data_IF_341938938770
#
_entry.id   IF_341938938770
#
_cell.length_a   1.000
_cell.length_b   1.000
_cell.length_c   1.000
_cell.angle_alpha   90.00
_cell.angle_beta   90.00
_cell.angle_gamma   90.00
#
_symmetry.space_group_name_H-M   'P 1'
#
loop_
_entity.id
_entity.type
_entity.pdbx_description
1 polymer ?
#
# COMPACT_ATOMS: atom_id res chain seq x y z
N UNK A 1 -10.92 -37.87 20.25
CA UNK A 1 -10.29 -37.70 19.05
C UNK A 1 -9.52 -36.03 18.39
N UNK A 2 -8.25 -36.19 18.23
CA UNK A 2 -7.46 -35.00 18.26
C UNK A 2 -7.65 -35.07 16.69
N UNK A 3 -8.24 -33.69 15.95
CA UNK A 3 -7.90 -32.83 14.70
C UNK A 3 -7.02 -31.54 14.33
N UNK A 4 -5.75 -32.01 13.96
CA UNK A 4 -5.48 -31.07 13.27
C UNK A 4 -5.93 -29.93 12.48
N UNK A 5 -6.09 -28.57 12.85
CA UNK A 5 -6.63 -27.89 12.41
C UNK A 5 -5.90 -27.16 11.58
N UNK A 6 -5.21 -26.99 9.99
CA UNK A 6 -4.44 -26.50 9.64
C UNK A 6 -5.52 -25.35 8.65
N UNK A 7 -3.75 -24.53 8.14
CA UNK A 7 -4.02 -23.12 7.59
C UNK A 7 -4.96 -23.13 6.01
N UNK A 8 -6.03 -22.85 5.67
CA UNK A 8 -6.91 -22.98 4.74
C UNK A 8 -6.14 -22.81 3.31
N UNK A 9 -6.70 -23.01 2.13
CA UNK A 9 -6.24 -22.14 0.87
C UNK A 9 -6.99 -21.56 0.88
N UNK A 10 -6.91 -20.07 0.52
CA UNK A 10 -7.81 -18.92 0.55
C UNK A 10 -7.54 -18.42 -1.04
N UNK A 11 -7.48 -19.17 -1.99
CA UNK A 11 -7.27 -18.67 -3.31
C UNK A 11 -6.12 -19.47 -4.37
N UNK A 12 -6.11 -19.63 -5.47
CA UNK A 12 -5.03 -20.13 -6.32
C UNK A 12 -3.74 -19.73 -6.05
N UNK A 13 -3.71 -17.87 -5.90
CA UNK A 13 -2.25 -17.31 -5.71
C UNK A 13 -1.82 -16.95 -4.60
N UNK A 14 -2.20 -17.75 -3.28
CA UNK A 14 -1.91 -17.83 -1.95
C UNK A 14 -1.16 -18.41 -1.56
N UNK A 15 0.05 -18.51 -1.27
CA UNK A 15 0.96 -19.42 -0.24
C UNK A 15 0.97 -19.36 1.20
N UNK A 16 0.47 -17.98 1.66
CA UNK A 16 1.02 -17.96 3.16
C UNK A 16 -0.55 -17.03 4.11
N UNK A 17 -1.12 -17.10 4.72
CA UNK A 17 -1.65 -16.25 5.58
C UNK A 17 -1.17 -15.61 6.83
N UNK A 18 -1.59 -14.31 7.42
CA UNK A 18 -1.53 -14.01 8.99
C UNK A 18 -2.54 -14.34 9.72
N UNK A 19 -2.40 -15.01 10.95
CA UNK A 19 -3.22 -14.74 12.00
C UNK A 19 -3.52 -13.98 12.08
N UNK A 20 -4.62 -12.98 12.45
CA UNK A 20 -5.03 -11.76 12.63
C UNK A 20 -5.75 -11.96 13.98
N UNK A 21 -6.78 -12.59 14.45
CA UNK A 21 -7.20 -12.94 15.69
C UNK A 21 -8.10 -14.41 16.09
N UNK A 22 -7.41 -14.51 17.51
CA UNK A 22 -8.27 -16.03 17.68
C UNK A 22 -9.65 -15.64 18.38
N UNK A 23 -10.96 -15.55 18.04
CA UNK A 23 -11.96 -15.49 18.77
C UNK A 23 -11.88 -16.83 20.18
N UNK A 24 -11.61 -17.59 20.13
CA UNK A 24 -11.40 -18.45 21.02
C UNK A 24 -10.49 -18.85 21.69
N UNK A 25 -10.17 -19.24 22.96
CA UNK A 25 -8.94 -19.85 23.35
C UNK A 25 -8.54 -21.32 24.01
N UNK A 26 -7.80 -21.16 24.31
CA UNK A 26 -7.35 -22.94 24.61
C UNK A 26 -8.39 -23.35 26.19
N UNK A 27 -8.85 -24.10 25.68
CA UNK A 27 -9.92 -24.59 26.79
C UNK A 27 -11.66 -24.38 26.02
N UNK A 28 -11.56 -23.17 25.19
CA UNK A 28 -12.84 -22.95 24.90
C UNK A 28 -13.58 -23.67 23.62
N UNK A 29 -14.89 -24.28 23.56
CA UNK A 29 -15.62 -25.26 23.05
C UNK A 29 -15.41 -24.56 21.78
N UNK A 30 -15.53 -25.08 20.81
CA UNK A 30 -16.15 -24.46 19.08
C UNK A 30 -16.83 -25.50 19.08
N UNK A 31 -18.07 -25.09 18.53
CA UNK A 31 -19.35 -25.77 16.89
C UNK A 31 -18.57 -25.75 15.86
N UNK A 32 -18.88 -27.07 14.95
CA UNK A 32 -19.07 -27.27 13.50
C UNK A 32 -19.54 -25.91 12.71
N UNK A 33 -19.02 -25.08 11.97
CA UNK A 33 -19.14 -24.11 11.24
C UNK A 33 -19.24 -22.78 12.08
N UNK A 34 -19.45 -22.96 13.63
CA UNK A 34 -18.51 -21.52 14.25
C UNK A 34 -17.28 -20.86 13.87
N UNK A 35 -17.47 -19.62 13.54
CA UNK A 35 -16.32 -18.86 12.88
C UNK A 35 -15.42 -18.42 14.41
N UNK A 36 -14.53 -18.95 14.78
CA UNK A 36 -13.29 -18.95 15.93
C UNK A 36 -11.67 -18.75 15.69
N UNK A 37 -11.45 -18.13 14.38
CA UNK A 37 -10.48 -17.34 13.70
C UNK A 37 -10.53 -16.42 12.66
N UNK A 38 -9.93 -15.43 12.75
CA UNK A 38 -9.67 -14.51 11.68
C UNK A 38 -8.43 -14.56 10.80
N UNK A 39 -8.30 -14.64 9.22
CA UNK A 39 -6.74 -14.74 9.03
C UNK A 39 -7.04 -13.27 7.83
N UNK A 40 -5.77 -12.66 7.74
CA UNK A 40 -5.60 -11.91 6.66
C UNK A 40 -4.42 -12.21 5.67
N UNK A 41 -5.03 -12.15 4.50
CA UNK A 41 -3.88 -12.44 3.23
C UNK A 41 -3.62 -10.56 2.81
N UNK A 42 -2.52 -10.78 1.95
CA UNK A 42 -2.24 -9.45 0.85
C UNK A 42 -3.23 -9.13 0.08
N UNK A 43 -4.19 -9.82 0.14
CA UNK A 43 -5.86 -9.08 -0.20
C UNK A 43 -7.23 -8.73 0.74
N UNK A 44 -6.93 -9.83 1.33
CA UNK A 44 -8.48 -9.93 1.80
C UNK A 44 -8.57 -10.24 3.47
N UNK A 45 -9.15 -10.16 4.48
CA UNK A 45 -9.20 -10.58 5.71
C UNK A 45 -10.58 -11.39 5.92
N UNK A 46 -10.51 -12.80 5.89
CA UNK A 46 -10.94 -13.93 5.96
C UNK A 46 -11.52 -14.42 7.16
N UNK A 47 -12.84 -14.77 7.97
CA UNK A 47 -13.30 -15.84 8.86
C UNK A 47 -13.32 -16.74 8.73
N UNK A 48 -12.85 -17.11 9.30
CA UNK A 48 -12.79 -19.09 9.33
C UNK A 48 -13.61 -19.73 10.09
N UNK A 49 -14.79 -20.52 9.61
CA UNK A 49 -15.46 -21.48 10.27
C UNK A 49 -14.41 -22.76 11.00
N UNK A 50 -14.98 -23.12 12.03
CA UNK A 50 -14.43 -24.54 12.28
C UNK A 50 -14.55 -25.83 11.43
N UNK A 51 -14.37 -27.17 11.43
CA UNK A 51 -14.84 -27.67 10.43
C UNK A 51 -15.27 -29.43 11.30
N UNK A 52 -14.53 -29.14 12.70
CA UNK A 52 -15.12 -30.22 13.24
C UNK A 52 -16.06 -29.33 14.80
N UNK A 53 -16.38 -29.77 15.76
CA UNK A 53 -17.02 -29.77 17.13
C UNK A 53 -16.06 -30.34 18.02
N UNK A 54 -15.42 -29.58 18.93
CA UNK A 54 -14.98 -29.86 20.10
C UNK A 54 -14.38 -28.89 21.14
N UNK A 55 -13.19 -28.88 21.55
CA UNK A 55 -12.19 -28.41 22.71
C UNK A 55 -11.23 -27.69 21.70
N UNK A 56 -10.85 -26.53 21.64
CA UNK A 56 -9.46 -26.00 21.57
C UNK A 56 -8.16 -26.73 22.14
N UNK A 57 -7.63 -27.33 21.95
CA UNK A 57 -6.62 -28.06 23.31
C UNK A 57 -5.17 -27.21 22.97
N UNK A 58 -4.93 -26.86 22.08
CA UNK A 58 -3.22 -26.36 21.65
C UNK A 58 -3.68 -25.11 20.36
N UNK A 59 -3.35 -23.96 20.25
CA UNK A 59 -2.71 -22.70 19.76
C UNK A 59 -0.94 -22.83 19.17
N UNK A 60 -0.97 -23.12 17.78
CA UNK A 60 0.40 -23.23 17.31
C UNK A 60 0.93 -21.69 16.81
N UNK A 61 -0.24 -21.53 16.32
CA UNK A 61 -0.05 -20.01 15.60
C UNK A 61 -0.14 -18.89 16.41
N UNK A 62 0.16 -17.88 16.87
CA UNK A 62 -0.39 -16.39 17.63
C UNK A 62 -1.21 -15.89 16.59
N UNK A 63 -1.82 -14.75 17.18
CA UNK A 63 -2.15 -13.25 16.50
C UNK A 63 -0.37 -12.60 16.08
N UNK A 64 -0.83 -12.51 14.74
CA UNK A 64 -0.01 -11.44 13.91
C UNK A 64 1.09 -13.05 13.33
N UNK A 65 1.31 -14.09 13.50
CA UNK A 65 1.84 -14.88 13.05
C UNK A 65 1.45 -15.12 11.41
N UNK A 66 2.77 -15.26 10.64
CA UNK A 66 2.23 -15.83 9.43
C UNK A 66 3.23 -17.11 9.04
N UNK A 67 2.32 -17.67 8.57
CA UNK A 67 2.22 -19.27 8.75
C UNK A 67 1.34 -19.44 7.16
N UNK A 68 2.05 -20.57 6.18
CA UNK A 68 2.08 -21.12 4.96
C UNK A 68 0.82 -22.26 4.93
N UNK A 69 0.31 -22.49 3.90
CA UNK A 69 -0.98 -22.55 2.92
C UNK A 69 -0.73 -24.19 3.73
N UNK A 70 -1.60 -25.06 4.73
CA UNK A 70 -1.53 -26.47 5.16
C UNK A 70 -0.80 -26.56 6.19
N UNK A 71 -0.44 -25.46 6.73
CA UNK A 71 0.19 -25.82 8.49
C UNK A 71 -0.75 -26.09 9.29
N UNK A 72 -0.13 -26.93 10.27
CA UNK A 72 -0.63 -26.52 11.13
C UNK A 72 -0.95 -26.05 12.29
N UNK A 73 -2.58 -25.02 12.68
CA UNK A 73 -2.01 -23.79 13.41
C UNK A 73 -2.64 -24.07 14.36
N UNK A 74 -3.79 -24.86 14.55
CA UNK A 74 -4.37 -25.53 16.33
C UNK A 74 -4.73 -27.09 16.30
N UNK A 75 -5.22 -27.09 17.27
CA UNK A 75 -5.82 -28.56 17.69
C UNK A 75 -6.85 -28.70 18.54
N UNK A 76 -8.05 -29.58 17.94
CA UNK A 76 -9.39 -29.33 18.67
C UNK A 76 -9.38 -30.67 18.78
N UNK A 77 -10.05 -30.97 20.48
CA UNK A 77 -9.80 -32.61 20.78
C UNK A 77 -11.76 -32.54 20.71
N UNK A 78 -12.41 -33.02 19.96
CA UNK A 78 -13.57 -34.09 19.49
C UNK A 78 -14.58 -34.80 20.83
N UNK A 79 -13.80 -35.81 21.71
CA UNK A 79 -14.04 -35.86 23.23
C UNK A 79 -14.02 -34.99 24.34
N UNK A 80 -15.30 -34.33 24.80
CA UNK A 80 -15.11 -33.93 25.64
C UNK A 80 -14.46 -35.15 27.34
N UNK A 81 -14.59 -36.29 27.32
CA UNK A 81 -14.08 -37.01 28.01
C UNK A 81 -12.54 -37.03 28.32
N UNK A 82 -11.65 -36.43 27.55
CA UNK A 82 -10.09 -36.85 27.63
C UNK A 82 -9.65 -35.67 27.91
N UNK A 83 -10.02 -34.64 28.19
CA UNK A 83 -9.33 -33.12 28.57
C UNK A 83 -8.43 -33.40 29.93
N UNK A 84 -7.29 -33.78 30.18
CA UNK A 84 -6.55 -33.22 31.35
C UNK A 84 -5.92 -31.97 30.78
N UNK A 85 -6.11 -30.51 31.89
CA UNK A 85 -5.72 -29.25 31.62
C UNK A 85 -4.59 -29.50 33.13
N UNK A 86 -2.79 -29.56 32.48
CA UNK A 86 -2.19 -29.83 32.85
C UNK A 86 -0.97 -29.37 31.98
N UNK A 87 -0.20 -28.34 31.80
CA UNK A 87 0.62 -27.40 32.09
C UNK A 87 1.75 -28.22 31.14
N UNK A 88 2.45 -26.49 30.20
CA UNK A 88 3.03 -26.88 29.34
C UNK A 88 4.15 -27.32 28.87
N UNK A 89 4.79 -28.56 28.17
CA UNK A 89 6.06 -28.79 28.31
C UNK A 89 6.72 -28.42 27.00
N UNK A 90 7.30 -27.30 27.54
CA UNK A 90 8.71 -27.13 26.99
C UNK A 90 9.85 -28.46 26.21
N UNK A 91 9.76 -28.94 25.18
CA UNK A 91 11.03 -29.14 24.48
C UNK A 91 11.37 -29.18 23.14
N UNK A 92 12.38 -28.49 22.98
CA UNK A 92 12.42 -28.46 21.40
C UNK A 92 12.62 -28.76 20.50
N UNK A 93 11.80 -29.15 19.63
CA UNK A 93 12.51 -29.73 18.29
C UNK A 93 14.01 -29.45 17.28
N UNK A 94 14.86 -29.91 17.26
CA UNK A 94 15.84 -30.16 16.33
C UNK A 94 15.70 -29.68 15.06
N UNK A 95 16.09 -28.52 14.38
CA UNK A 95 16.44 -28.31 12.93
C UNK A 95 16.68 -29.40 12.36
N UNK A 96 16.96 -29.67 11.04
CA UNK A 96 17.11 -30.89 9.88
C UNK A 96 18.76 -30.13 9.68
N UNK A 97 19.74 -30.59 9.52
CA UNK A 97 21.31 -30.71 8.97
C UNK A 97 20.87 -29.87 7.22
N UNK A 98 21.44 -29.02 6.93
CA UNK A 98 21.93 -28.87 5.93
C UNK A 98 22.89 -29.82 5.03
N UNK A 99 22.20 -30.06 3.55
CA UNK A 99 23.14 -30.99 2.74
C UNK A 99 24.05 -30.49 1.95
N UNK A 100 25.17 -30.57 2.15
CA UNK A 100 26.27 -29.90 1.40
C UNK A 100 26.48 -30.77 0.30
N UNK A 101 26.86 -30.14 -0.87
CA UNK A 101 27.27 -31.09 -2.03
C UNK A 101 27.78 -29.63 -3.05
N UNK A 102 29.33 -29.78 -3.50
CA UNK A 102 29.77 -28.90 -4.22
C UNK A 102 29.51 -28.81 -5.25
N UNK A 103 28.83 -28.08 -5.89
CA UNK A 103 29.10 -27.79 -7.91
C UNK A 103 30.28 -26.91 -8.28
N UNK A 104 30.87 -27.34 -8.52
CA UNK A 104 32.41 -26.72 -9.02
C UNK A 104 31.97 -25.73 -10.05
N UNK A 105 32.23 -24.58 -10.60
CA UNK A 105 32.63 -23.77 -11.19
C UNK A 105 34.05 -23.16 -11.29
N UNK A 106 34.22 -23.44 -13.14
CA UNK A 106 35.62 -22.36 -13.09
C UNK A 106 35.52 -20.94 -13.36
N UNK A 107 36.52 -20.33 -12.94
CA UNK A 107 37.04 -18.95 -13.38
C UNK A 107 37.50 -18.79 -15.08
N UNK A 108 36.95 -17.78 -15.04
CA UNK A 108 37.65 -17.16 -16.40
C UNK A 108 39.01 -16.11 -15.77
N UNK A 109 39.66 -15.21 -16.51
CA UNK A 109 41.32 -15.15 -16.36
C UNK A 109 41.17 -13.66 -15.99
N UNK A 110 42.53 -13.37 -15.09
CA UNK A 110 43.09 -12.06 -14.51
C UNK A 110 43.02 -10.90 -15.43
N UNK A 111 42.71 -9.77 -15.46
CA UNK A 111 43.18 -8.43 -16.21
C UNK A 111 44.06 -7.49 -15.06
N UNK A 112 45.59 -7.84 -15.56
CA UNK A 112 46.20 -6.81 -14.90
C UNK A 112 46.42 -5.37 -13.98
N UNK A 113 46.98 -5.16 -12.86
CA UNK A 113 47.23 -3.97 -12.33
C UNK A 113 47.66 -3.26 -12.81
N UNK A 114 46.64 -1.51 -12.89
CA UNK A 114 47.66 -0.51 -13.08
C UNK A 114 47.93 0.23 -11.89
N UNK A 115 49.33 0.43 -11.46
CA UNK A 115 49.47 1.25 -10.29
C UNK A 115 48.95 2.76 -10.52
N UNK A 116 48.50 3.61 -9.88
CA UNK A 116 48.55 5.25 -9.58
C UNK A 116 49.13 5.74 -8.22
N UNK A 117 50.11 5.59 -8.15
CA UNK A 117 50.65 6.77 -7.36
C UNK A 117 49.98 7.85 -6.27
N UNK A 118 50.64 7.53 -4.74
CA UNK A 118 50.58 8.19 -4.23
C UNK A 118 50.44 10.18 -4.08
N UNK A 119 49.18 10.43 -3.90
CA UNK A 119 49.64 12.41 -3.70
C UNK A 119 49.08 12.51 -2.06
N UNK A 120 50.01 12.83 -1.71
CA UNK A 120 49.24 13.78 0.11
C UNK A 120 48.25 14.41 -0.05
N UNK A 121 47.10 14.45 1.10
CA UNK A 121 47.16 16.01 1.80
C UNK A 121 46.91 15.65 2.69
N UNK A 122 46.66 16.79 3.61
CA UNK A 122 46.85 16.74 5.20
C UNK A 122 45.16 16.94 5.21
N UNK A 123 44.65 16.75 5.93
CA UNK A 123 43.93 17.35 6.89
C UNK A 123 43.27 16.48 7.92
N UNK A 124 43.25 16.00 9.04
CA UNK A 124 42.99 15.58 10.24
C UNK A 124 41.89 14.16 10.27
N UNK A 125 41.35 13.67 9.58
CA UNK A 125 40.56 12.52 9.30
C UNK A 125 41.11 11.31 9.87
N UNK A 126 41.09 10.28 10.75
CA UNK A 126 41.58 8.90 10.88
C UNK A 126 41.16 7.72 9.52
N UNK A 127 41.58 7.28 9.11
CA UNK A 127 42.00 6.50 7.68
C UNK A 127 41.54 4.98 8.79
N UNK A 128 40.16 4.32 8.52
CA UNK A 128 39.62 3.42 8.93
C UNK A 128 39.67 2.60 7.65
N UNK A 129 40.15 1.04 8.17
CA UNK A 129 40.06 -0.11 6.89
C UNK A 129 38.74 -0.42 6.38
N UNK A 130 38.30 -0.98 5.65
CA UNK A 130 37.15 -1.64 5.54
C UNK A 130 36.42 -2.58 6.06
N UNK A 131 37.74 -3.34 6.95
CA UNK A 131 37.27 -4.44 7.53
C UNK A 131 36.36 -3.57 9.01
N UNK A 132 37.15 -2.59 9.40
CA UNK A 132 36.41 -1.92 10.55
C UNK A 132 35.49 -0.96 10.52
N UNK A 133 35.13 -0.68 9.11
CA UNK A 133 33.78 -0.39 8.56
C UNK A 133 32.62 -0.98 8.83
N UNK A 134 32.92 -2.30 8.18
CA UNK A 134 31.99 -3.73 7.97
C UNK A 134 31.91 -4.24 9.70
N UNK A 135 32.53 -4.22 10.80
CA UNK A 135 32.35 -4.78 11.92
C UNK A 135 31.49 -3.50 12.79
N UNK A 136 31.50 -2.11 12.62
CA UNK A 136 31.01 -1.11 13.15
C UNK A 136 30.24 -0.65 12.62
N UNK A 137 29.24 -1.20 11.54
CA UNK A 137 28.08 -1.39 10.47
C UNK A 137 27.64 -2.22 11.28
N UNK A 138 27.68 -3.41 11.41
CA UNK A 138 27.46 -4.66 11.97
C UNK A 138 27.23 -4.88 13.80
N UNK A 139 27.72 -4.25 14.69
CA UNK A 139 27.31 -3.97 15.71
C UNK A 139 26.90 -2.41 16.04
N UNK A 140 26.71 -1.51 15.08
CA UNK A 140 25.40 -0.24 15.46
C UNK A 140 26.46 0.87 15.86
N UNK A 141 28.22 0.85 15.84
CA UNK A 141 28.45 2.12 15.90
C UNK A 141 28.76 3.15 15.35
N UNK A 142 28.10 4.29 15.68
CA UNK A 142 28.08 5.32 14.95
C UNK A 142 29.50 5.94 14.40
N UNK A 143 30.05 6.65 13.38
CA UNK A 143 31.26 6.94 12.72
C UNK A 143 32.26 7.56 13.97
N UNK A 144 31.53 8.54 14.41
CA UNK A 144 31.65 9.40 15.82
C UNK A 144 32.32 9.23 16.72
N UNK A 145 31.77 8.01 17.36
CA UNK A 145 32.73 7.48 18.49
C UNK A 145 33.48 6.35 17.89
N UNK A 146 33.87 5.60 16.55
CA UNK A 146 35.01 5.24 15.88
C UNK A 146 36.31 6.15 15.89
N UNK A 147 36.01 7.34 16.03
CA UNK A 147 36.95 8.78 16.04
C UNK A 147 37.14 8.66 17.77
N UNK A 148 36.84 8.40 18.58
CA UNK A 148 36.97 8.09 20.00
C UNK A 148 37.63 7.34 20.30
N UNK A 149 37.62 6.04 19.49
CA UNK A 149 38.25 4.74 20.04
C UNK A 149 39.92 4.66 19.62
N UNK A 150 40.95 5.05 20.68
CA UNK A 150 42.34 5.09 20.41
C UNK A 150 43.02 3.64 19.67
N UNK A 151 43.76 3.92 18.29
CA UNK A 151 43.73 2.92 17.59
C UNK A 151 45.22 2.76 18.05
N UNK A 152 45.37 1.36 17.80
CA UNK A 152 46.88 0.51 18.66
C UNK A 152 47.60 0.04 16.84
N UNK A 153 47.37 0.29 15.57
CA UNK A 153 47.87 -0.09 14.82
C UNK A 153 48.99 0.98 14.29
N UNK A 154 49.80 0.68 13.39
CA UNK A 154 50.91 1.78 13.00
C UNK A 154 50.64 3.07 12.48
N UNK A 155 50.69 3.87 13.32
CA UNK A 155 50.41 5.61 12.54
C UNK A 155 49.30 6.16 13.35
N UNK A 156 48.44 5.20 14.68
CA UNK A 156 47.29 5.63 15.64
C UNK A 156 46.43 4.88 14.87
N UNK A 157 46.30 4.10 13.88
CA UNK A 157 45.10 3.26 12.92
C UNK A 157 44.46 2.74 13.83
N UNK A 158 43.13 2.51 14.27
CA UNK A 158 42.35 1.66 14.65
C UNK A 158 42.06 0.22 14.12
N UNK A 159 42.25 -1.12 14.18
CA UNK A 159 42.69 -2.16 14.36
C UNK A 159 41.07 -2.78 14.74
N UNK A 160 41.28 -4.30 13.74
CA UNK A 160 39.75 -4.93 14.26
C UNK A 160 39.73 -5.46 15.31
N UNK A 161 41.07 -5.47 16.31
CA UNK A 161 41.17 -5.64 17.84
C UNK A 161 40.67 -4.62 18.74
N UNK A 162 40.80 -3.46 18.29
CA UNK A 162 40.47 -1.96 19.05
C UNK A 162 39.20 -1.87 19.26
N UNK A 163 38.87 -2.06 17.68
CA UNK A 163 36.48 -2.40 18.18
C UNK A 163 36.44 -3.20 19.19
N UNK A 164 36.75 -4.43 18.82
CA UNK A 164 35.81 -5.63 19.67
C UNK A 164 36.36 -5.45 20.66
N UNK A 165 38.14 -5.05 21.74
CA UNK A 165 37.75 -4.55 23.14
C UNK A 165 37.24 -3.68 23.25
N UNK A 166 36.77 -2.60 22.34
CA UNK A 166 35.58 -1.73 22.65
C UNK A 166 34.47 -2.04 22.79
N UNK A 167 33.90 -2.92 22.48
CA UNK A 167 32.71 -3.83 22.64
C UNK A 167 32.35 -4.55 23.90
N UNK A 168 33.60 -5.20 24.17
CA UNK A 168 33.97 -5.90 25.25
C UNK A 168 33.67 -4.89 26.34
N UNK A 169 34.33 -4.00 26.60
CA UNK A 169 34.53 -2.92 27.57
C UNK A 169 32.85 -2.62 27.88
N UNK A 170 32.14 -2.07 26.56
CA UNK A 170 31.09 -1.52 26.98
C UNK A 170 29.89 -2.48 27.64
N UNK A 171 30.06 -3.94 26.94
CA UNK A 171 28.77 -4.92 27.51
C UNK A 171 29.39 -5.26 29.28
N UNK A 172 30.12 -4.63 30.15
CA UNK A 172 30.62 -4.49 30.91
C UNK A 172 30.62 -3.62 32.53
N UNK A 173 29.61 -2.70 32.13
CA UNK A 173 29.48 -1.77 32.84
C UNK A 173 27.69 -1.63 33.44
N UNK A 174 27.30 -2.12 34.39
CA UNK A 174 26.15 -2.17 35.25
C UNK A 174 26.18 -0.75 36.12
N UNK A 175 25.50 0.37 36.28
CA UNK A 175 25.73 1.36 36.57
C UNK A 175 25.30 0.94 38.33
N UNK A 176 26.22 1.08 39.39
CA UNK A 176 26.04 1.49 40.99
C UNK A 176 26.26 2.77 40.97
N UNK A 177 24.71 2.98 41.87
CA UNK A 177 24.38 4.66 42.18
C UNK A 177 25.34 5.36 42.82
N UNK A 178 25.79 6.40 42.77
CA UNK A 178 26.30 7.70 43.19
C UNK A 178 25.46 8.83 43.14
N UNK A 179 25.00 9.35 44.09
CA UNK A 179 24.38 10.28 45.06
C UNK A 179 24.36 11.95 44.10
N UNK A 180 23.48 12.62 43.90
CA UNK A 180 23.49 13.91 43.31
C UNK A 180 24.43 15.29 43.97
N UNK A 181 25.12 15.55 42.91
CA UNK A 181 25.70 17.17 43.49
C UNK A 181 25.42 18.02 41.84
N UNK A 182 24.92 19.19 42.70
CA UNK A 182 24.45 19.79 41.46
C UNK A 182 25.23 20.45 40.91
N UNK A 183 25.53 20.76 39.85
CA UNK A 183 26.37 21.88 38.76
C UNK A 183 25.37 22.12 37.67
N UNK A 184 25.07 23.61 37.44
CA UNK A 184 23.82 23.99 36.42
C UNK A 184 24.54 24.02 35.07
N UNK A 185 24.00 23.10 34.16
CA UNK A 185 24.63 23.75 33.04
C UNK A 185 23.32 23.64 32.00
N UNK A 186 22.97 25.16 31.15
CA UNK A 186 21.78 25.50 30.59
C UNK A 186 21.26 24.24 29.06
N UNK A 187 20.33 23.50 29.46
CA UNK A 187 19.80 23.19 28.20
C UNK A 187 18.58 22.81 28.80
N UNK A 188 17.98 24.32 28.81
CA UNK A 188 16.22 24.69 29.09
C UNK A 188 15.86 25.06 27.81
N UNK A 189 15.47 24.04 27.14
CA UNK A 189 14.60 23.78 25.70
C UNK A 189 14.01 23.03 24.97
N UNK A 190 13.79 21.88 25.89
CA UNK A 190 12.75 20.55 25.45
C UNK A 190 11.97 20.14 26.70
N UNK A 191 11.60 21.22 27.55
CA UNK A 191 10.36 20.90 28.44
C UNK A 191 8.85 21.74 27.25
N UNK A 192 8.41 20.43 26.94
CA UNK A 192 7.52 20.46 25.87
C UNK A 192 7.00 19.51 26.53
N UNK A 193 5.81 19.70 27.80
CA UNK A 193 4.92 18.80 28.51
C UNK A 193 4.34 18.66 27.00
N UNK A 194 4.56 17.85 26.64
CA UNK A 194 3.32 16.90 25.63
C UNK A 194 2.18 16.23 26.62
N UNK A 195 1.16 16.06 26.86
CA UNK A 195 0.31 15.23 27.43
C UNK A 195 1.02 14.27 26.97
N UNK A 196 0.60 12.92 27.43
CA UNK A 196 0.91 11.93 27.30
C UNK A 196 -0.23 11.06 26.19
N UNK A 197 -0.23 11.00 25.18
CA UNK A 197 -0.93 10.89 23.36
C UNK A 197 -1.45 9.17 23.91
N UNK A 198 -2.48 8.86 23.36
CA UNK A 198 -2.80 7.58 23.05
C UNK A 198 -1.61 7.31 21.79
N UNK A 199 -0.92 6.10 22.05
CA UNK A 199 0.13 5.49 20.89
C UNK A 199 -0.58 4.15 20.71
N UNK A 200 -1.39 3.67 19.71
CA UNK A 200 -1.96 2.45 18.91
C UNK A 200 -1.18 2.35 17.40
N UNK A 201 -1.20 1.17 18.17
CA UNK A 201 -0.63 0.10 16.52
C UNK A 201 -1.60 0.43 15.45
N UNK A 202 -1.01 0.46 14.02
CA UNK A 202 -1.99 0.38 13.29
C UNK A 202 -2.17 -1.02 12.75
N UNK A 203 -3.71 -0.76 12.42
CA UNK A 203 -4.57 -1.95 11.89
C UNK A 203 -4.07 -2.22 10.54
N UNK A 204 -3.94 -4.36 10.46
CA UNK A 204 -3.29 -5.19 9.13
C UNK A 204 -3.39 -4.11 7.81
N UNK A 205 -4.89 -3.82 7.86
CA UNK A 205 -5.21 -3.33 6.20
C UNK A 205 -4.78 -1.54 6.03
N UNK A 206 -4.17 -1.33 7.33
CA UNK A 206 -3.96 0.33 7.38
C UNK A 206 -2.62 0.18 7.00
N UNK A 207 -1.63 -0.75 7.44
CA UNK A 207 0.02 -1.39 7.38
C UNK A 207 -0.20 -1.52 5.97
N UNK A 208 -0.91 -2.31 5.25
CA UNK A 208 -0.41 -3.05 3.98
C UNK A 208 -1.43 -2.09 2.89
N UNK A 209 -2.06 -1.12 3.26
CA UNK A 209 -2.55 0.56 2.14
C UNK A 209 -1.29 1.60 2.30
N UNK A 210 -0.70 1.34 3.79
CA UNK A 210 0.72 2.63 3.90
C UNK A 210 1.87 1.70 3.04
N UNK A 211 2.22 0.29 3.01
CA UNK A 211 3.04 0.08 2.50
C UNK A 211 2.96 -0.19 0.72
N UNK A 212 2.10 -0.18 0.25
CA UNK A 212 1.39 -0.09 -1.02
C UNK A 212 1.53 1.45 -1.48
N UNK A 213 1.17 2.34 -0.90
CA UNK A 213 1.42 3.54 -1.02
C UNK A 213 3.36 4.49 -1.21
N UNK A 214 3.13 3.84 -0.12
CA UNK A 214 4.85 4.12 0.16
C UNK A 214 5.97 3.21 -1.41
N UNK A 215 5.44 1.99 -1.36
CA UNK A 215 5.90 1.33 -2.14
C UNK A 215 5.44 1.85 -3.91
N UNK A 216 4.13 2.49 -3.94
CA UNK A 216 4.01 3.34 -5.10
C UNK A 216 4.68 4.72 -5.55
N UNK A 217 5.16 5.51 -4.80
CA UNK A 217 5.78 6.29 -4.40
C UNK A 217 7.39 6.41 -5.07
N UNK A 218 8.10 4.83 -4.41
CA UNK A 218 9.46 4.63 -4.82
C UNK A 218 9.54 4.19 -6.56
N UNK A 219 8.38 3.44 -6.32
CA UNK A 219 8.51 3.01 -8.10
C UNK A 219 7.87 4.03 -9.20
N UNK A 220 7.25 4.89 -9.25
CA UNK A 220 6.62 5.49 -9.98
C UNK A 220 7.44 6.94 -9.76
N UNK A 221 7.80 7.99 -11.57
CA UNK A 221 7.84 9.69 -11.30
C UNK A 221 6.51 10.52 -11.40
N UNK A 222 5.84 10.38 -10.28
CA UNK A 222 4.79 11.41 -10.09
C UNK A 222 4.79 12.69 -10.91
N UNK A 223 3.73 13.06 -11.30
CA UNK A 223 3.67 13.80 -11.88
C UNK A 223 2.65 14.14 -12.25
N UNK A 224 1.76 15.28 -12.37
CA UNK A 224 0.50 15.73 -12.10
C UNK A 224 0.54 17.19 -13.17
N UNK A 225 -1.14 16.86 -13.73
CA UNK A 225 -1.20 17.93 -14.68
C UNK A 225 -3.07 18.31 -14.33
N UNK A 226 -3.83 19.60 -14.53
CA UNK A 226 -4.86 19.82 -13.91
C UNK A 226 -5.71 20.76 -14.91
N UNK A 227 -6.81 20.25 -15.07
CA UNK A 227 -7.29 21.33 -16.17
C UNK A 227 -8.67 21.90 -15.32
N UNK A 228 -9.58 22.78 -15.44
CA UNK A 228 -11.36 22.83 -15.33
C UNK A 228 -12.24 22.23 -16.25
N UNK A 229 -13.27 21.96 -15.95
CA UNK A 229 -14.17 21.40 -16.72
C UNK A 229 -15.46 21.87 -16.43
N UNK A 230 -16.25 22.33 -17.83
CA UNK A 230 -17.53 22.98 -17.20
C UNK A 230 -18.47 21.63 -17.02
N UNK A 231 -19.05 21.74 -16.26
CA UNK A 231 -20.26 20.36 -15.99
C UNK A 231 -21.71 20.76 -16.23
N UNK A 232 -21.98 22.31 -16.58
CA UNK A 232 -23.01 22.80 -16.59
C UNK A 232 -24.13 22.00 -17.48
N UNK A 233 -24.03 21.45 -18.36
CA UNK A 233 -24.54 20.85 -19.32
C UNK A 233 -24.89 19.37 -19.00
N UNK A 234 -23.73 18.37 -17.60
CA UNK A 234 -24.30 17.35 -17.12
C UNK A 234 -24.29 17.63 -15.77
N UNK A 235 -24.69 18.67 -15.67
CA UNK A 235 -25.35 19.19 -14.43
C UNK A 235 -26.99 19.26 -14.50
N UNK A 236 -27.27 20.00 -15.64
CA UNK A 236 -28.57 20.29 -15.90
C UNK A 236 -29.30 19.28 -16.19
N UNK A 237 -28.45 18.08 -17.15
CA UNK A 237 -29.16 17.02 -17.30
C UNK A 237 -29.49 16.14 -16.34
N UNK A 238 -28.65 15.72 -15.16
CA UNK A 238 -28.92 14.65 -13.97
C UNK A 238 -30.10 15.24 -13.54
N UNK A 239 -30.16 16.93 -13.00
CA UNK A 239 -31.04 17.13 -12.04
C UNK A 239 -32.49 16.87 -13.17
N UNK A 240 -32.40 17.20 -14.22
CA UNK A 240 -33.78 17.17 -14.75
C UNK A 240 -33.97 15.22 -15.12
N UNK A 241 -33.37 14.24 -15.03
CA UNK A 241 -33.54 13.15 -14.94
C UNK A 241 -33.42 12.40 -14.11
N UNK A 242 -33.30 13.00 -12.90
CA UNK A 242 -32.93 12.20 -11.53
C UNK A 242 -34.08 11.28 -11.13
N UNK A 243 -35.90 12.15 -11.01
CA UNK A 243 -36.52 11.29 -10.85
C UNK A 243 -36.75 10.16 -11.62
N UNK A 244 -36.65 10.26 -13.11
CA UNK A 244 -37.30 9.29 -13.49
C UNK A 244 -36.67 8.05 -13.77
N UNK A 245 -35.00 9.00 -13.67
CA UNK A 245 -33.89 7.46 -13.43
C UNK A 245 -34.06 6.81 -12.10
N UNK A 246 -34.15 7.24 -11.42
CA UNK A 246 -34.91 6.80 -9.93
C UNK A 246 -35.50 6.23 -9.87
N UNK A 247 -36.66 6.07 -10.54
CA UNK A 247 -38.13 5.43 -10.71
C UNK A 247 -37.74 4.34 -11.66
N UNK A 248 -37.19 4.29 -12.55
CA UNK A 248 -36.51 3.03 -13.50
C UNK A 248 -35.54 2.41 -13.35
N UNK A 249 -34.45 2.70 -12.38
CA UNK A 249 -33.14 1.49 -12.00
C UNK A 249 -33.39 2.07 -10.50
N UNK A 250 -33.75 2.22 -9.79
CA UNK A 250 -34.13 2.33 -8.34
C UNK A 250 -32.72 2.55 -7.82
N UNK A 251 -32.04 3.87 -8.16
CA UNK A 251 -31.32 4.24 -7.34
C UNK A 251 -30.71 5.26 -8.17
N UNK A 252 -30.13 6.61 -7.79
CA UNK A 252 -29.79 8.11 -8.12
C UNK A 252 -28.64 8.03 -9.13
N UNK A 253 -29.28 8.79 -10.50
CA UNK A 253 -27.89 8.77 -11.19
C UNK A 253 -27.07 9.90 -10.38
N UNK A 254 -25.91 9.79 -10.83
CA UNK A 254 -24.57 10.24 -10.36
C UNK A 254 -23.58 10.63 -11.34
N UNK A 255 -22.38 11.53 -11.04
CA UNK A 255 -21.70 12.01 -11.93
C UNK A 255 -20.56 10.83 -12.59
N UNK A 256 -20.32 9.98 -11.70
CA UNK A 256 -19.37 9.43 -11.55
C UNK A 256 -19.28 8.61 -13.00
N UNK A 257 -20.47 8.18 -13.26
CA UNK A 257 -20.35 7.26 -14.83
C UNK A 257 -20.44 8.17 -16.00
N UNK A 258 -20.31 9.60 -15.85
CA UNK A 258 -19.92 10.34 -16.83
C UNK A 258 -18.65 10.48 -17.04
N UNK A 259 -17.80 10.20 -15.97
CA UNK A 259 -16.19 10.39 -15.18
C UNK A 259 -15.65 9.21 -16.39
N UNK A 260 -16.52 8.06 -15.73
CA UNK A 260 -15.52 6.75 -16.34
C UNK A 260 -16.08 6.65 -17.98
N UNK A 261 -17.41 7.02 -18.80
CA UNK A 261 -17.13 7.16 -19.80
C UNK A 261 -16.37 8.08 -20.50
N UNK A 262 -16.17 9.50 -20.21
CA UNK A 262 -15.07 9.81 -20.68
C UNK A 262 -13.54 9.86 -20.37
N UNK A 263 -13.78 9.16 -19.72
CA UNK A 263 -12.33 8.61 -19.53
C UNK A 263 -11.96 6.87 -20.55
N UNK A 264 -12.47 6.51 -20.73
CA UNK A 264 -12.61 5.01 -21.54
C UNK A 264 -12.97 5.78 -22.88
N UNK A 265 -13.04 6.45 -23.26
CA UNK A 265 -12.80 7.18 -24.46
C UNK A 265 -11.73 7.39 -24.88
N UNK A 266 -11.19 8.33 -24.13
CA UNK A 266 -9.64 9.06 -23.67
C UNK A 266 -8.52 8.02 -23.47
N UNK A 267 -8.71 6.99 -23.05
CA UNK A 267 -8.00 5.65 -22.94
C UNK A 267 -8.29 4.80 -24.10
N UNK A 268 -8.93 4.97 -24.84
CA UNK A 268 -9.00 4.48 -26.81
C UNK A 268 -8.30 5.21 -27.79
N UNK A 269 -8.35 7.10 -27.61
CA UNK A 269 -7.24 7.50 -27.43
C UNK A 269 -5.98 7.73 -27.61
N UNK A 270 -5.52 7.00 -26.41
CA UNK A 270 -4.01 6.99 -25.16
C UNK A 270 -3.81 5.98 -24.90
N UNK A 271 -3.68 5.08 -25.71
CA UNK A 271 -3.68 3.31 -25.31
C UNK A 271 -1.93 3.60 -24.17
N UNK A 272 -1.02 4.66 -24.70
CA UNK A 272 0.07 4.34 -23.32
C UNK A 272 -0.64 4.76 -22.07
N UNK A 273 -1.64 5.38 -21.73
CA UNK A 273 -1.97 5.57 -20.97
C UNK A 273 -3.08 4.26 -19.89
N UNK A 274 -3.05 3.62 -20.97
CA UNK A 274 -3.66 2.24 -20.46
C UNK A 274 -2.89 0.80 -20.38
N UNK A 275 -1.53 1.14 -19.86
CA UNK A 275 -0.30 0.40 -19.51
C UNK A 275 0.16 0.08 -18.08
N UNK A 276 0.85 -0.63 -18.22
CA UNK A 276 1.81 -1.17 -16.78
C UNK A 276 3.24 -1.15 -17.11
N UNK A 277 4.04 -0.37 -16.87
CA UNK A 277 5.31 -0.24 -16.43
C UNK A 277 6.41 -1.45 -15.52
N UNK A 278 6.27 -2.54 -15.71
CA UNK A 278 7.46 -2.88 -15.01
C UNK A 278 8.96 -2.68 -15.51
N UNK A 279 9.84 -2.56 -14.71
CA UNK A 279 11.25 -2.39 -14.28
C UNK A 279 11.13 -1.33 -16.09
N UNK A 280 11.60 -1.96 -17.04
CA UNK A 280 12.09 -1.45 -18.87
C UNK A 280 10.69 -1.71 -20.05
N UNK A 281 10.06 -3.00 -19.44
CA UNK A 281 9.17 -3.36 -19.72
C UNK A 281 7.70 -2.77 -19.78
N UNK A 282 7.02 -2.41 -21.05
CA UNK A 282 5.34 -1.52 -20.87
C UNK A 282 4.84 -2.58 -21.17
N UNK A 283 3.63 -2.88 -21.03
CA UNK A 283 2.41 -3.89 -21.40
C UNK A 283 1.74 -2.86 -21.44
N UNK A 284 1.23 -2.91 -22.90
CA UNK A 284 0.00 -2.12 -23.10
C UNK A 284 -1.25 -3.31 -22.86
N UNK A 285 -2.44 -2.73 -22.24
CA UNK A 285 -3.29 -3.51 -21.70
C UNK A 285 -4.85 -3.55 -22.99
N UNK A 286 -5.36 -4.56 -23.43
CA UNK A 286 -5.84 -4.58 -24.35
C UNK A 286 -7.68 -4.19 -24.26
N UNK A 287 -7.70 -4.35 -22.56
CA UNK A 287 -8.93 -4.25 -22.12
C UNK A 287 -8.97 -3.04 -21.23
N UNK A 288 -10.01 -2.27 -20.83
CA UNK A 288 -9.85 -0.87 -19.81
C UNK A 288 -10.55 -1.27 -18.96
N UNK A 289 -9.65 -1.41 -17.74
CA UNK A 289 -10.68 -1.67 -16.42
C UNK A 289 -10.47 -0.55 -15.49
N UNK A 290 -11.76 0.01 -15.19
CA UNK A 290 -11.39 1.16 -14.09
C UNK A 290 -11.39 0.53 -12.84
N UNK A 291 -9.91 1.23 -11.96
CA UNK A 291 -10.09 1.10 -10.63
C UNK A 291 -10.63 2.51 -9.91
N UNK A 292 -12.03 2.24 -9.19
CA UNK A 292 -12.88 2.94 -8.38
C UNK A 292 -12.48 3.25 -6.93
N UNK A 293 -11.63 4.16 -7.07
CA UNK A 293 -11.49 4.56 -4.98
C UNK A 293 -13.10 4.79 -4.85
N UNK A 294 -13.47 3.55 -3.64
CA UNK A 294 -14.44 4.23 -2.80
C UNK A 294 -13.73 4.42 -1.32
N UNK A 295 -14.42 4.51 -1.20
CA UNK A 295 -14.75 5.28 0.85
C UNK A 295 -15.24 4.18 1.49
N UNK A 296 -14.88 3.50 2.66
CA UNK A 296 -15.72 2.55 3.69
C UNK A 296 -15.31 3.40 4.80
N UNK A 297 -15.40 2.06 6.03
CA UNK A 297 -15.43 2.91 7.50
C UNK A 297 -13.61 3.31 7.71
N UNK A 298 -13.43 1.81 7.51
CA UNK A 298 -11.68 1.94 8.40
C UNK A 298 -10.79 2.51 6.83
N UNK A 299 -11.13 3.03 5.55
CA UNK A 299 -9.94 3.02 5.34
C UNK A 299 -10.99 3.65 3.45
N UNK A 300 -9.76 2.95 2.08
CA UNK A 300 -10.30 2.56 0.85
C UNK A 300 -9.95 1.58 0.38
N UNK A 301 -10.71 1.57 -0.43
CA UNK A 301 -10.68 0.45 -1.21
C UNK A 301 -10.85 1.11 -2.92
N UNK A 302 -10.09 0.01 -3.45
CA UNK A 302 -10.05 0.58 -5.18
C UNK A 302 -10.76 -1.05 -6.09
N UNK A 303 -12.08 -1.12 -5.86
CA UNK A 303 -12.26 -2.24 -6.99
C UNK A 303 -12.21 -1.88 -8.02
N UNK A 304 -12.10 -2.86 -9.12
CA UNK A 304 -12.26 -2.68 -10.27
C UNK A 304 -13.65 -3.48 -11.33
N UNK A 305 -13.55 -2.36 -12.19
CA UNK A 305 -14.75 -2.64 -13.07
C UNK A 305 -14.33 -3.11 -14.50
N UNK A 306 -14.24 -4.35 -15.12
CA UNK A 306 -13.89 -5.10 -15.62
C UNK A 306 -14.33 -4.45 -17.21
N UNK A 307 -13.83 -4.51 -18.41
CA UNK A 307 -13.85 -4.03 -19.85
C UNK A 307 -15.13 -3.24 -19.83
N UNK A 308 -14.73 -1.88 -19.74
CA UNK A 308 -15.22 -0.83 -19.42
C UNK A 308 -15.92 -0.12 -20.66
N UNK A 309 -14.62 -0.37 -21.57
CA UNK A 309 -14.86 -0.29 -22.91
C UNK A 309 -16.10 -0.95 -23.96
N UNK A 310 -16.40 -2.22 -23.39
CA UNK A 310 -17.65 -3.05 -23.63
C UNK A 310 -18.86 -2.55 -23.45
N UNK A 311 -18.97 -1.38 -22.62
CA UNK A 311 -20.29 -1.48 -21.54
C UNK A 311 -20.86 -0.27 -22.06
N UNK A 312 -22.26 0.34 -22.71
CA UNK A 312 -22.84 1.59 -22.94
C UNK A 312 -23.37 2.34 -21.67
N UNK A 313 -23.19 3.86 -21.85
CA UNK A 313 -23.56 4.78 -20.55
C UNK A 313 -24.27 3.55 -19.69
N UNK A 314 -25.71 3.69 -19.97
CA UNK A 314 -26.33 2.50 -18.97
C UNK A 314 -25.95 1.58 -17.76
N UNK A 315 -24.85 0.82 -18.99
CA UNK A 315 -24.50 -0.36 -18.38
C UNK A 315 -23.22 0.27 -17.21
N UNK A 316 -22.87 1.23 -17.41
CA UNK A 316 -21.36 2.16 -16.83
C UNK A 316 -22.35 2.74 -15.24
N UNK A 317 -23.57 3.09 -15.75
CA UNK A 317 -24.19 3.28 -14.27
C UNK A 317 -24.26 2.52 -13.45
N UNK A 318 -25.13 1.15 -13.71
CA UNK A 318 -25.13 -0.03 -13.07
C UNK A 318 -24.21 -0.57 -12.24
N UNK A 319 -22.62 -0.72 -13.39
CA UNK A 319 -21.45 -1.36 -12.90
C UNK A 319 -20.82 -0.22 -11.67
N UNK A 320 -21.23 1.10 -12.11
CA UNK A 320 -20.48 2.12 -10.84
C UNK A 320 -21.31 1.88 -9.82
N UNK A 321 -22.85 1.94 -9.66
CA UNK A 321 -23.38 1.93 -7.99
C UNK A 321 -23.56 0.22 -8.09
N UNK A 322 -23.09 -0.65 -8.57
CA UNK A 322 -23.07 -2.26 -7.78
C UNK A 322 -21.66 -2.50 -7.45
N UNK A 323 -20.71 -1.89 -7.53
CA UNK A 323 -19.96 -1.99 -7.34
C UNK A 323 -19.00 -1.29 -6.10
N UNK A 324 -19.46 0.03 -6.25
CA UNK A 324 -19.50 1.33 -4.80
C UNK A 324 -20.36 0.15 -3.67
N UNK A 325 -21.72 -0.09 -4.14
CA UNK A 325 -22.33 -0.83 -2.62
C UNK A 325 -21.62 -1.59 -2.29
N UNK A 326 -21.55 -3.04 -3.05
CA UNK A 326 -20.78 -4.23 -2.61
C UNK A 326 -19.44 -4.15 -2.12
N UNK A 327 -19.09 -2.53 -2.29
CA UNK A 327 -17.45 -2.32 -1.65
C UNK A 327 -17.82 -2.02 -0.92
N UNK A 328 -18.80 -0.95 -0.11
CA UNK A 328 -19.41 -0.36 1.43
C UNK A 328 -20.01 -1.53 1.90
N UNK A 329 -19.94 -2.69 1.62
CA UNK A 329 -21.23 -3.55 2.17
C UNK A 329 -19.61 -5.09 2.60
N UNK A 330 -18.45 -4.70 2.28
CA UNK A 330 -17.54 -5.72 2.42
C UNK A 330 -17.55 -7.06 1.37
N UNK A 331 -18.44 -6.76 0.01
CA UNK A 331 -18.94 -7.93 -0.37
C UNK A 331 -17.90 -7.75 -1.84
N UNK A 332 -17.39 -6.89 -1.64
CA UNK A 332 -15.94 -7.60 -2.94
C UNK A 332 -15.05 -8.35 -2.91
N UNK A 333 -15.32 -9.28 -3.94
CA UNK A 333 -13.77 -10.42 -3.90
C UNK A 333 -12.73 -9.56 -3.83
N UNK A 334 -11.72 -10.42 -3.32
CA UNK A 334 -10.30 -10.54 -3.76
C UNK A 334 -10.04 -10.12 -5.00
N UNK A 335 -10.46 -10.64 -6.20
CA UNK A 335 -9.93 -11.07 -7.54
C UNK A 335 -10.19 -9.43 -8.00
N UNK A 336 -11.10 -8.91 -7.72
CA UNK A 336 -11.92 -7.42 -8.00
C UNK A 336 -11.53 -6.05 -7.75
N UNK A 337 -10.20 -7.05 -6.72
CA UNK A 337 -9.31 -5.46 -6.08
C UNK A 337 -7.90 -5.63 -7.09
N UNK A 338 -8.05 -6.14 -7.82
CA UNK A 338 -6.78 -6.70 -9.02
C UNK A 338 -7.18 -6.13 -10.37
N UNK A 339 -6.26 -5.96 -10.88
CA UNK A 339 -6.77 -5.76 -12.56
C UNK A 339 -6.98 -4.82 -13.21
N UNK A 340 -7.20 -3.47 -12.41
CA UNK A 340 -7.39 -2.13 -12.75
C UNK A 340 -6.07 -1.72 -13.81
N UNK A 341 -6.28 -1.32 -14.99
CA UNK A 341 -5.98 -0.59 -15.79
C UNK A 341 -5.35 1.09 -16.07
N UNK A 342 -6.29 1.84 -15.17
CA UNK A 342 -6.73 2.77 -15.03
C UNK A 342 -7.41 3.23 -13.71
N UNK A 343 -7.03 4.21 -12.72
CA UNK A 343 -7.58 4.60 -11.79
C UNK A 343 -8.36 5.65 -11.74
N UNK A 344 -9.59 6.25 -11.35
CA UNK A 344 -10.46 7.35 -10.73
C UNK A 344 -10.79 7.17 -9.53
N UNK A 345 -10.31 8.25 -8.55
CA UNK A 345 -10.24 8.95 -7.38
C UNK A 345 -11.08 10.23 -7.26
N UNK A 346 -12.10 10.04 -6.64
CA UNK A 346 -13.50 10.96 -6.40
C UNK A 346 -13.36 11.73 -5.06
N UNK A 347 -12.78 12.78 -4.86
CA UNK A 347 -12.58 12.90 -3.76
C UNK A 347 -13.29 14.48 -3.35
N UNK A 348 -14.55 14.49 -4.66
CA UNK A 348 -15.32 15.54 -4.95
C UNK A 348 -16.62 15.46 -3.70
N UNK A 349 -16.87 14.32 -3.78
CA UNK A 349 -17.77 13.64 -2.67
C UNK A 349 -17.94 14.45 -1.59
N UNK A 350 -16.38 14.59 -1.15
CA UNK A 350 -16.08 15.85 0.29
C UNK A 350 -16.69 16.60 0.25
N UNK A 351 -16.78 17.52 -0.84
CA UNK A 351 -16.34 19.12 -1.23
C UNK A 351 -14.86 19.77 -1.21
N UNK A 352 -14.03 18.69 -1.38
CA UNK A 352 -12.75 19.03 -2.20
C UNK A 352 -12.69 19.34 -3.56
N UNK A 353 -12.23 20.63 -3.90
CA UNK A 353 -12.11 21.06 -5.11
C UNK A 353 -11.11 20.79 -6.11
N UNK A 354 -9.86 20.47 -5.19
CA UNK A 354 -8.77 19.66 -5.86
C UNK A 354 -7.47 18.64 -5.04
N UNK A 355 -7.08 17.70 -5.49
CA UNK A 355 -6.25 16.72 -4.96
C UNK A 355 -5.41 16.17 -6.14
N UNK A 356 -4.03 15.30 -5.53
CA UNK A 356 -3.17 14.95 -5.97
C UNK A 356 -3.02 13.30 -5.60
N UNK A 357 -4.06 12.25 -6.18
CA UNK A 357 -3.31 11.01 -5.39
C UNK A 357 -2.42 10.33 -5.87
N UNK A 358 -2.14 9.59 -5.46
CA UNK A 358 -1.23 8.49 -5.46
C UNK A 358 -1.43 7.62 -6.76
N UNK A 359 -0.43 7.11 -7.15
CA UNK A 359 -0.75 5.98 -8.44
C UNK A 359 -1.22 5.25 -7.64
N UNK A 360 -2.36 4.23 -8.43
CA UNK A 360 -2.47 3.12 -7.57
C UNK A 360 -1.69 1.94 -8.63
N UNK A 361 -0.57 1.25 -8.05
CA UNK A 361 0.25 0.42 -8.42
C UNK A 361 -0.93 -1.24 -9.23
N UNK A 362 -0.29 -1.69 -10.45
CA UNK A 362 0.60 -1.13 -11.47
C UNK A 362 0.34 -0.18 -12.43
N UNK A 363 -0.76 0.67 -12.24
CA UNK A 363 -0.97 1.59 -13.35
C UNK A 363 -0.12 2.36 -13.45
N UNK A 364 -0.30 3.26 -14.36
CA UNK A 364 0.38 4.36 -15.13
C UNK A 364 -0.02 5.73 -14.60
N UNK A 365 -1.15 5.93 -14.53
CA UNK A 365 -2.28 7.07 -14.41
C UNK A 365 -3.78 6.99 -13.01
N UNK A 366 -3.20 7.97 -12.71
CA UNK A 366 -4.59 7.97 -12.04
C UNK A 366 -5.49 9.42 -12.40
N UNK A 367 -6.85 9.54 -12.44
CA UNK A 367 -7.54 10.67 -12.38
C UNK A 367 -7.84 11.20 -11.12
N UNK A 368 -8.23 12.11 -10.18
CA UNK A 368 -8.50 13.12 -9.14
C UNK A 368 -9.75 13.62 -10.01
N UNK A 369 -11.04 13.44 -9.15
CA UNK A 369 -12.43 14.02 -9.77
C UNK A 369 -12.55 15.11 -8.23
N UNK A 370 -12.44 16.76 -8.48
CA UNK A 370 -13.10 17.43 -7.59
C UNK A 370 -14.72 17.47 -7.70
N UNK A 371 -14.63 18.66 -6.09
CA UNK A 371 -16.20 18.53 -6.48
C UNK A 371 -16.78 19.57 -7.63
N UNK A 372 -17.80 19.95 -8.04
CA UNK A 372 -18.69 20.66 -8.70
C UNK A 372 -19.46 21.57 -7.62
N UNK A 373 -18.86 22.98 -8.59
CA UNK A 373 -18.62 23.86 -7.38
C UNK A 373 -19.14 25.13 -8.86
N UNK A 374 -20.66 26.03 -7.99
CA UNK A 374 -21.15 27.24 -9.06
C UNK A 374 -19.77 28.02 -9.05
N UNK A 375 -18.91 28.79 -10.38
CA UNK A 375 -17.92 29.72 -10.11
C UNK A 375 -18.78 30.65 -11.73
N UNK A 376 -18.19 32.09 -11.35
CA UNK A 376 -18.70 33.37 -12.32
C UNK A 376 -17.35 33.15 -13.74
N UNK A 377 -17.94 32.71 -14.51
CA UNK A 377 -16.60 32.29 -15.71
C UNK A 377 -17.02 33.43 -16.85
N UNK A 378 -15.58 34.05 -17.46
CA UNK A 378 -16.29 34.61 -19.00
C UNK A 378 -16.44 32.97 -19.92
N UNK A 379 -17.52 33.61 -20.67
CA UNK A 379 -18.30 33.46 -21.90
C UNK A 379 -18.03 33.78 -23.03
N UNK A 380 -16.78 33.60 -23.88
CA UNK A 380 -16.93 34.38 -25.26
C UNK A 380 -17.95 33.94 -26.11
N UNK A 381 -18.57 34.68 -26.55
CA UNK A 381 -19.13 35.15 -27.89
C UNK A 381 -18.96 35.36 -29.26
N UNK A 382 -19.21 35.77 -30.31
CA UNK A 382 -19.42 37.02 -31.33
C UNK A 382 -19.98 37.84 -31.02
N UNK A 383 -20.59 38.26 -29.62
CA UNK A 383 -21.36 39.54 -29.63
C UNK A 383 -20.15 39.91 -28.69
N UNK A 384 -19.26 38.98 -28.17
CA UNK A 384 -18.60 40.03 -27.06
C UNK A 384 -18.43 38.95 -25.55
N UNK A 385 -17.43 39.40 -24.70
CA UNK A 385 -17.30 38.52 -23.24
C UNK A 385 -18.85 38.48 -22.86
N UNK A 386 -19.02 37.65 -21.90
CA UNK A 386 -20.20 37.45 -20.88
C UNK A 386 -19.81 37.09 -19.67
N UNK A 387 -20.30 37.48 -18.27
CA UNK A 387 -20.20 36.62 -17.31
C UNK A 387 -21.12 35.46 -17.08
N UNK A 388 -20.89 34.56 -16.76
CA UNK A 388 -21.92 33.47 -16.34
C UNK A 388 -21.29 32.60 -15.36
N UNK A 389 -22.66 32.30 -14.86
CA UNK A 389 -22.76 31.26 -13.51
C UNK A 389 -22.65 30.24 -14.10
N UNK A 390 -21.35 28.90 -13.69
CA UNK A 390 -20.90 27.93 -14.51
C UNK A 390 -20.87 26.56 -13.50
N UNK A 391 -21.14 25.49 -14.32
CA UNK A 391 -21.01 24.56 -13.12
C UNK A 391 -19.60 23.88 -13.08
N UNK A 392 -18.45 24.25 -12.10
CA UNK A 392 -17.06 24.04 -12.65
C UNK A 392 -16.83 22.87 -12.10
N UNK A 393 -15.81 22.06 -12.13
CA UNK A 393 -15.32 20.93 -11.94
C UNK A 393 -13.43 21.23 -12.01
N UNK A 394 -12.77 20.72 -11.21
CA UNK A 394 -11.40 20.33 -11.37
C UNK A 394 -11.36 18.64 -11.29
N UNK A 395 -10.25 18.92 -12.59
CA UNK A 395 -9.65 17.12 -12.65
C UNK A 395 -8.18 17.48 -12.49
N UNK A 396 -7.31 16.46 -11.60
CA UNK A 396 -6.17 16.13 -11.71
C UNK A 396 -5.94 14.78 -12.17
N UNK A 397 -4.67 14.77 -13.33
CA UNK A 397 -4.08 13.79 -13.63
C UNK A 397 -2.46 13.31 -12.69
N UNK A 398 -2.48 12.38 -12.04
CA UNK A 398 -1.23 12.14 -11.63
C UNK A 398 -0.76 11.05 -12.97
N UNK A 399 0.65 10.91 -13.25
CA UNK A 399 0.76 9.99 -13.88
C UNK A 399 2.25 9.57 -14.13
N UNK A 400 2.93 8.53 -14.31
CA UNK A 400 4.48 7.80 -14.47
C UNK A 400 5.39 8.91 -15.38
N UNK A 401 6.18 9.87 -14.83
CA UNK A 401 6.45 10.60 -15.79
C UNK A 401 7.66 9.51 -16.84
N UNK A 402 8.13 8.58 -16.46
CA UNK A 402 9.03 7.21 -16.98
C UNK A 402 8.93 6.94 -18.53
N UNK A 403 7.73 7.03 -18.39
CA UNK A 403 6.71 6.61 -19.03
C UNK A 403 5.96 7.69 -20.66
N UNK A 404 5.21 8.45 -19.52
CA UNK A 404 3.86 9.44 -19.98
C UNK A 404 5.14 11.02 -20.34
N UNK A 405 4.82 11.40 -20.95
CA UNK A 405 5.89 12.79 -20.91
C UNK A 405 4.71 14.32 -20.63
N UNK A 406 5.46 15.19 -20.15
CA UNK A 406 4.15 16.55 -20.18
C UNK A 406 3.16 16.72 -20.83
N UNK A 407 3.68 16.87 -22.13
CA UNK A 407 2.97 16.66 -23.37
C UNK A 407 1.00 15.83 -23.57
N UNK A 408 2.18 14.50 -23.50
CA UNK A 408 1.27 13.13 -23.24
C UNK A 408 0.33 13.35 -22.49
N UNK A 409 0.78 13.65 -21.26
CA UNK A 409 -0.46 14.11 -19.69
C UNK A 409 -1.28 14.70 -20.32
N UNK A 410 -0.88 16.07 -20.67
CA UNK A 410 -2.33 17.11 -20.89
C UNK A 410 -2.54 17.27 -21.79
N UNK A 411 -2.06 16.34 -22.88
CA UNK A 411 -3.45 16.06 -23.96
C UNK A 411 -4.49 15.15 -23.86
N UNK A 412 -3.88 14.41 -22.62
CA UNK A 412 -5.00 13.35 -22.46
C UNK A 412 -5.96 13.56 -21.13
N UNK A 413 -5.74 14.91 -20.62
CA UNK A 413 -6.42 15.49 -19.55
C UNK A 413 -7.84 16.14 -20.47
N UNK A 414 -6.72 16.66 -21.25
CA UNK A 414 -7.80 18.26 -22.25
C UNK A 414 -8.43 16.92 -23.06
N UNK A 415 -8.23 15.64 -23.68
CA UNK A 415 -9.72 14.80 -24.27
C UNK A 415 -10.64 14.49 -23.31
N UNK A 416 -10.24 13.86 -21.82
CA UNK A 416 -10.84 13.82 -21.08
C UNK A 416 -12.10 15.19 -20.96
N UNK A 417 -10.97 16.44 -20.72
CA UNK A 417 -12.40 17.39 -20.36
C UNK A 417 -12.99 17.88 -21.70
N UNK A 418 -12.46 17.49 -23.26
CA UNK A 418 -13.56 17.41 -24.23
C UNK A 418 -14.32 16.39 -24.30
N UNK A 419 -14.43 15.11 -23.89
CA UNK A 419 -15.54 14.56 -23.96
C UNK A 419 -16.33 14.79 -23.24
N UNK A 420 -16.19 15.60 -21.74
CA UNK A 420 -17.09 15.98 -20.81
C UNK A 420 -18.17 17.36 -20.82
N UNK A 421 -17.60 17.55 -22.18
CA UNK A 421 -17.90 19.18 -22.61
C UNK A 421 -18.88 19.09 -23.52
N UNK A 422 -18.41 17.90 -24.30
CA UNK A 422 -19.27 17.63 -25.85
C UNK A 422 -19.77 16.16 -25.83
N UNK A 423 -20.05 15.98 -24.54
CA UNK A 423 -21.10 14.97 -24.58
C UNK A 423 -22.42 14.84 -25.06
N UNK A 424 -22.82 14.05 -25.91
CA UNK A 424 -24.23 14.20 -26.33
C UNK A 424 -25.24 13.23 -25.62
N UNK A 425 -25.68 14.44 -24.74
CA UNK A 425 -26.36 13.88 -23.65
C UNK A 425 -27.91 13.09 -23.77
N UNK A 426 -28.44 13.00 -25.19
CA UNK A 426 -29.62 12.54 -26.06
C UNK A 426 -29.52 11.19 -26.12
N UNK A 427 -27.89 10.86 -26.10
CA UNK A 427 -28.34 9.40 -26.48
C UNK A 427 -27.66 8.45 -24.98
N UNK A 428 -27.78 9.49 -23.92
CA UNK A 428 -27.14 8.51 -22.58
C UNK A 428 -27.78 7.77 -21.31
N UNK A 429 -29.18 8.10 -22.11
CA UNK A 429 -30.35 7.05 -21.06
C UNK A 429 -31.73 6.63 -22.30
#
# INVERSE_FOLDING_TARGET
MLVDVVMPKMGESITEGTVLEWRKKVGDPVEKDELFLEIGTDKVDSEIPSLESGIIVEILALANDVVDVGTVIARIETDESLVDISSPSKKPMKAPEPINKPIKVEQPPSRKKKKVNSAESQNGKKFYTPVVLKIASQEGIPLNELEQISGSGRGGRVTKKDVLNYIENFTTIQPQGVEQTSTSSPDALTNSSFLPGRTEEMHHMRKLIADHMKKSIETSAHVYVMTEVDMTSIVDFVNGNENAFLSREGYKLTYTPFMVDAVVKALQDFPEMNSSLLGTSVTYHKNINIGLAVSIENGLMVPSMFNCEEKNFLGLCRTVNDVANRTRNKQISADELTGSTFTISNFGVFGVTIGTPIINQPNVGILGVGAIKKQAVVVESPQGDAIAIRSMMMLSLGFDHRLIDGAGGAKFIERIRHYLVTMDLRQVL
#
